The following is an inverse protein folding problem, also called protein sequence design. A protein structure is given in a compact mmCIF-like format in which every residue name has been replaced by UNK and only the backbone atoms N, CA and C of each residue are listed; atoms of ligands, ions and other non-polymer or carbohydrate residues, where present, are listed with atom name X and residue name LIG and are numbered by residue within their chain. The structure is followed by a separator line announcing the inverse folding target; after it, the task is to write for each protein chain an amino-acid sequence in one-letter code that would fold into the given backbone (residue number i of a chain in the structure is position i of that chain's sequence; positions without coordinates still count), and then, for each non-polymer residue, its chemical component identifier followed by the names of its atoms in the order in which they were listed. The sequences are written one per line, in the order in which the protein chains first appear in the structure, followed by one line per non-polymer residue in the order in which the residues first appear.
data_IF_655609573206
#
_entry.id   IF_655609573206
#
_cell.length_a   1.000
_cell.length_b   1.000
_cell.length_c   1.000
_cell.angle_alpha   90.00
_cell.angle_beta   90.00
_cell.angle_gamma   90.00
#
_symmetry.space_group_name_H-M   'P 1'
#
loop_
_entity.id
_entity.type
_entity.pdbx_description
1 polymer ?
#
# COMPACT_ATOMS: atom_id res chain seq x y z
N UNK A 1 -2.20 25.16 6.26
CA UNK A 1 -3.59 25.07 6.65
C UNK A 1 -3.81 23.80 6.80
N UNK A 2 -4.25 22.67 7.60
CA UNK A 2 -4.57 21.86 8.08
C UNK A 2 -6.24 21.77 7.54
N UNK A 3 -6.91 21.11 7.20
CA UNK A 3 -8.46 21.39 6.05
C UNK A 3 -8.76 19.98 7.08
N UNK A 4 -10.06 20.20 7.80
CA UNK A 4 -10.86 19.09 8.07
C UNK A 4 -12.50 19.17 7.06
N UNK A 5 -12.63 18.02 6.54
CA UNK A 5 -14.02 17.41 5.93
C UNK A 5 -14.98 16.65 6.33
N UNK A 6 -16.01 16.57 6.51
CA UNK A 6 -17.33 15.65 7.21
C UNK A 6 -18.01 15.41 5.83
N UNK A 7 -18.54 14.51 5.79
CA UNK A 7 -19.43 13.19 5.38
C UNK A 7 -20.26 12.61 6.79
N UNK A 8 -21.70 12.93 6.49
CA UNK A 8 -22.42 12.66 6.88
C UNK A 8 -23.38 12.02 5.68
N UNK A 9 -23.66 10.40 6.41
CA UNK A 9 -24.51 9.39 5.65
C UNK A 9 -26.32 9.64 6.17
N UNK A 10 -27.50 9.68 5.24
CA UNK A 10 -28.74 9.53 6.27
C UNK A 10 -28.69 9.18 7.30
N UNK A 11 -28.28 7.77 7.55
CA UNK A 11 -28.05 7.48 9.07
C UNK A 11 -27.42 7.75 10.14
N UNK A 12 -26.49 9.12 9.99
CA UNK A 12 -26.50 10.05 10.84
C UNK A 12 -24.70 9.52 11.25
N UNK A 13 -24.17 8.60 10.49
CA UNK A 13 -22.83 8.00 10.43
C UNK A 13 -22.11 8.86 9.94
N UNK A 14 -21.39 9.27 10.71
CA UNK A 14 -20.29 10.58 10.20
C UNK A 14 -18.75 9.98 9.80
N UNK A 15 -18.13 10.45 8.74
CA UNK A 15 -16.79 9.83 8.18
C UNK A 15 -16.17 11.45 8.58
N UNK A 16 -15.38 11.42 8.79
CA UNK A 16 -13.89 13.12 9.29
C UNK A 16 -13.03 12.35 8.71
N UNK A 17 -12.17 13.52 7.61
CA UNK A 17 -11.15 13.39 6.68
C UNK A 17 -10.50 14.64 7.65
N UNK A 18 -9.30 14.72 7.75
CA UNK A 18 -8.28 15.59 8.10
C UNK A 18 -7.06 15.95 7.16
N UNK A 19 -6.69 16.32 6.45
CA UNK A 19 -5.64 16.99 5.79
C UNK A 19 -4.54 17.66 6.29
N UNK A 20 -3.00 17.09 5.40
CA UNK A 20 -1.82 17.98 6.27
C UNK A 20 -1.98 18.89 5.23
N UNK A 21 -0.44 19.84 5.32
CA UNK A 21 -0.22 21.11 4.55
C UNK A 21 -0.43 21.07 3.04
N UNK A 22 0.08 20.00 2.78
CA UNK A 22 0.19 19.84 1.19
C UNK A 22 -1.15 19.32 0.37
N UNK A 23 -2.47 19.01 1.50
CA UNK A 23 -3.64 18.80 0.89
C UNK A 23 -3.81 16.75 0.95
N UNK A 24 -2.77 16.32 1.97
CA UNK A 24 -2.81 14.97 1.85
C UNK A 24 -3.58 14.38 2.47
N UNK A 25 -4.16 13.09 2.56
CA UNK A 25 -5.55 12.78 3.90
C UNK A 25 -4.57 12.61 4.86
N UNK A 26 -4.13 12.86 6.08
CA UNK A 26 -3.33 12.81 6.97
C UNK A 26 -4.71 11.58 8.01
N UNK A 27 -5.54 11.84 8.33
CA UNK A 27 -6.32 10.96 9.03
C UNK A 27 -7.57 10.74 8.41
N UNK A 28 -8.43 9.30 8.67
CA UNK A 28 -10.22 9.27 8.48
C UNK A 28 -10.51 8.43 9.77
N UNK A 29 -11.78 9.19 9.99
CA UNK A 29 -12.39 8.53 11.56
C UNK A 29 -13.64 8.07 10.21
N UNK A 30 -13.71 6.49 10.11
CA UNK A 30 -14.54 5.81 9.50
C UNK A 30 -16.05 5.98 10.00
N UNK A 31 -17.24 5.60 9.75
CA UNK A 31 -18.77 5.60 10.35
C UNK A 31 -18.69 4.50 11.37
N UNK A 32 -17.44 3.95 11.56
CA UNK A 32 -17.50 2.86 12.43
C UNK A 32 -16.10 3.36 14.04
N UNK A 33 -16.48 4.50 13.77
CA UNK A 33 -15.62 5.39 14.79
C UNK A 33 -14.37 4.82 15.10
N UNK A 34 -13.82 4.24 13.86
CA UNK A 34 -12.34 3.47 13.16
C UNK A 34 -11.42 4.81 12.68
N UNK A 35 -10.04 5.49 13.53
CA UNK A 35 -9.20 5.92 12.65
C UNK A 35 -8.25 5.38 12.17
N UNK A 36 -8.02 5.94 11.07
CA UNK A 36 -6.96 5.17 10.05
C UNK A 36 -6.17 6.41 9.52
N UNK A 37 -4.62 6.70 10.44
CA UNK A 37 -3.88 8.04 10.03
C UNK A 37 -2.77 7.43 9.00
N UNK A 38 -2.18 8.34 7.95
CA UNK A 38 -1.53 8.22 7.16
C UNK A 38 -0.30 8.75 6.87
N UNK A 39 0.44 8.36 6.53
CA UNK A 39 1.94 9.25 6.20
C UNK A 39 2.67 9.40 4.90
N UNK A 40 3.24 10.12 4.86
CA UNK A 40 3.86 10.58 3.26
C UNK A 40 5.32 11.00 3.20
N UNK A 41 5.76 10.94 2.25
CA UNK A 41 7.54 11.14 2.17
C UNK A 41 7.12 12.54 1.41
N UNK A 42 8.88 13.86 1.19
CA UNK A 42 8.54 14.64 0.87
C UNK A 42 7.85 14.94 -0.49
N UNK A 43 7.51 13.99 -1.29
CA UNK A 43 7.28 13.55 -2.38
C UNK A 43 5.60 13.98 -2.26
N UNK A 44 5.01 14.07 -1.51
CA UNK A 44 4.06 13.11 -1.08
C UNK A 44 2.98 11.74 -1.30
N UNK A 45 4.48 11.23 -1.16
CA UNK A 45 3.70 9.55 -1.81
C UNK A 45 2.96 9.06 -0.33
N UNK A 46 2.47 8.30 -0.07
CA UNK A 46 1.84 7.60 1.32
C UNK A 46 2.83 6.38 1.83
N UNK A 47 3.52 6.69 2.73
CA UNK A 47 4.64 5.52 3.14
C UNK A 47 3.83 4.61 4.18
N UNK A 48 2.43 4.81 4.99
CA UNK A 48 2.16 4.42 5.86
C UNK A 48 1.01 4.32 6.30
N UNK A 49 0.35 3.15 6.46
CA UNK A 49 -1.69 3.69 6.83
C UNK A 49 -0.92 2.73 8.02
N UNK A 50 -1.87 3.45 9.49
CA UNK A 50 -1.78 3.06 10.45
C UNK A 50 -3.39 2.68 11.02
N UNK A 51 -3.95 1.29 11.35
CA UNK A 51 -5.40 1.25 11.85
C UNK A 51 -5.27 1.38 13.07
N UNK A 52 -6.79 1.44 13.26
CA UNK A 52 -6.93 1.56 14.97
C UNK A 52 -6.61 0.44 15.80
N UNK A 53 -6.31 -0.49 15.36
CA UNK A 53 -6.11 -2.02 16.25
C UNK A 53 -4.32 -1.83 15.95
N UNK A 54 -3.86 -0.94 15.98
CA UNK A 54 -2.58 -0.60 15.80
C UNK A 54 -1.88 -1.74 14.74
N UNK A 55 -1.62 -2.33 13.89
CA UNK A 55 -1.08 -2.69 12.73
C UNK A 55 -1.29 -1.61 11.61
N UNK A 56 -0.06 -1.98 10.83
CA UNK A 56 -0.04 -0.82 9.18
C UNK A 56 0.60 -1.73 8.38
N UNK A 57 0.26 -1.21 7.77
CA UNK A 57 1.10 -0.88 5.81
C UNK A 57 2.06 -0.09 5.61
N UNK A 58 3.27 -0.28 5.32
CA UNK A 58 4.06 0.13 4.90
C UNK A 58 4.69 0.41 3.48
N UNK A 59 4.45 1.35 2.68
CA UNK A 59 5.20 1.33 1.23
C UNK A 59 6.47 2.30 1.41
N UNK A 60 7.18 0.92 0.35
CA UNK A 60 8.58 1.73 -0.55
C UNK A 60 8.34 2.13 -1.83
N UNK A 61 9.13 2.88 -2.11
CA UNK A 61 8.81 3.41 -3.69
C UNK A 61 10.41 3.75 -4.48
N UNK A 62 10.25 3.54 -5.57
CA UNK A 62 11.52 3.65 -6.39
C UNK A 62 11.51 5.49 -6.99
N UNK A 63 12.47 5.57 -7.39
CA UNK A 63 12.70 6.62 -8.05
C UNK A 63 11.38 7.66 -9.11
N UNK A 64 11.22 6.05 -9.83
CA UNK A 64 9.94 6.10 -10.75
C UNK A 64 8.65 6.45 -9.91
N UNK A 65 8.48 6.86 -8.90
CA UNK A 65 7.12 6.42 -8.51
C UNK A 65 6.42 4.86 -8.35
N UNK A 66 7.13 4.10 -8.17
CA UNK A 66 6.60 2.89 -8.37
C UNK A 66 6.47 2.13 -6.99
N UNK A 67 5.50 1.16 -6.69
CA UNK A 67 5.49 0.73 -5.43
C UNK A 67 6.38 -0.53 -5.52
N UNK A 68 8.19 -0.65 -4.96
CA UNK A 68 8.72 -2.16 -4.73
C UNK A 68 8.29 -2.53 -3.84
N UNK A 69 7.94 -2.16 -2.26
CA UNK A 69 7.37 -2.88 -1.29
C UNK A 69 6.36 -2.72 -0.58
N UNK A 70 5.88 -3.85 -0.42
CA UNK A 70 4.60 -3.80 0.64
C UNK A 70 4.56 -3.89 1.91
N UNK A 71 5.06 -3.91 3.13
CA UNK A 71 4.97 -4.76 4.54
C UNK A 71 3.45 -4.48 5.30
N UNK A 72 3.19 -5.48 5.93
CA UNK A 72 1.91 -5.46 7.07
C UNK A 72 3.17 -5.60 7.94
N UNK A 73 2.23 -4.93 8.98
CA UNK A 73 2.91 -4.97 10.73
C UNK A 73 1.94 -5.03 11.37
N UNK A 74 2.06 -6.13 12.59
CA UNK A 74 1.30 -6.09 13.69
C UNK A 74 1.30 -4.96 14.64
N UNK A 75 0.90 -4.88 15.67
CA UNK A 75 0.69 -3.84 16.33
C UNK A 75 1.67 -3.84 17.25
N UNK A 76 2.91 -4.51 17.40
CA UNK A 76 4.14 -4.36 17.77
C UNK A 76 5.06 -3.98 17.05
N UNK A 77 4.97 -3.88 15.90
CA UNK A 77 5.30 -3.07 14.84
C UNK A 77 6.17 -4.35 14.04
N UNK A 78 6.14 -5.69 14.66
CA UNK A 78 6.93 -6.88 13.80
C UNK A 78 6.02 -6.81 12.19
N UNK A 79 7.02 -6.99 10.97
CA UNK A 79 6.88 -7.28 10.05
C UNK A 79 5.78 -8.75 9.92
N UNK A 80 4.58 -8.76 9.13
CA UNK A 80 4.13 -10.28 9.32
C UNK A 80 3.78 -10.65 7.91
N UNK A 81 3.96 -9.88 6.97
CA UNK A 81 4.27 -10.30 5.69
C UNK A 81 4.92 -9.08 4.56
N UNK A 82 5.51 -9.46 3.44
CA UNK A 82 6.06 -8.85 3.00
C UNK A 82 5.62 -8.95 1.19
N UNK A 83 5.49 -8.17 0.65
CA UNK A 83 5.40 -8.09 -0.94
C UNK A 83 6.69 -7.13 -1.70
N UNK A 84 7.35 -7.69 -2.26
CA UNK A 84 8.65 -6.79 -3.13
C UNK A 84 8.21 -7.40 -4.86
N UNK A 85 8.31 -6.04 -5.23
CA UNK A 85 7.94 -5.70 -6.77
C UNK A 85 9.16 -5.30 -7.51
N UNK A 86 9.39 -5.98 -8.36
CA UNK A 86 10.47 -5.26 -9.85
C UNK A 86 9.80 -5.20 -10.65
N UNK A 87 10.31 -4.13 -11.49
CA UNK A 87 9.91 -3.47 -12.48
C UNK A 87 10.68 -3.27 -14.00
N UNK A 88 10.70 -3.04 -14.88
CA UNK A 88 11.96 -3.24 -15.84
C UNK A 88 11.50 -1.76 -16.26
N UNK A 89 12.13 -1.24 -17.38
CA UNK A 89 12.75 0.28 -17.62
C UNK A 89 11.62 0.78 -18.53
N UNK A 90 10.75 0.10 -18.54
CA UNK A 90 9.11 0.59 -19.19
C UNK A 90 8.02 1.21 -18.40
N UNK A 91 8.00 0.41 -17.03
CA UNK A 91 7.45 0.79 -15.89
C UNK A 91 6.74 -0.94 -15.71
N UNK A 92 6.98 -1.90 -16.48
CA UNK A 92 5.90 -3.16 -16.13
C UNK A 92 6.63 -3.50 -15.02
N UNK A 93 5.74 -4.27 -14.40
CA UNK A 93 5.91 -5.22 -13.21
C UNK A 93 6.21 -6.46 -13.37
N UNK A 94 7.65 -7.01 -13.49
CA UNK A 94 8.27 -8.20 -14.02
C UNK A 94 8.81 -9.38 -12.75
N UNK A 95 8.29 -8.97 -11.39
CA UNK A 95 8.52 -9.60 -10.53
C UNK A 95 7.83 -9.42 -9.28
N UNK A 96 6.37 -10.11 -9.08
CA UNK A 96 6.32 -9.79 -7.46
C UNK A 96 6.78 -11.51 -6.55
N UNK A 97 7.40 -10.85 -5.29
CA UNK A 97 7.72 -11.60 -4.54
C UNK A 97 6.45 -12.02 -3.11
N UNK A 98 6.46 -12.42 -2.79
CA UNK A 98 5.39 -12.75 -1.59
C UNK A 98 6.29 -13.53 -0.70
N UNK A 99 5.77 -14.20 0.53
CA UNK A 99 5.86 -14.87 1.68
C UNK A 99 5.35 -16.50 1.16
N UNK A 100 4.85 -16.42 0.29
CA UNK A 100 4.00 -17.94 -0.26
C UNK A 100 4.67 -18.37 -1.71
N UNK A 101 4.85 -17.03 -2.22
CA UNK A 101 5.55 -17.18 -3.74
C UNK A 101 6.04 -16.02 -4.74
N UNK A 102 6.99 -16.73 -5.19
CA UNK A 102 7.15 -15.43 -6.55
C UNK A 102 6.74 -15.42 -8.02
N UNK A 103 5.97 -14.92 -8.20
CA UNK A 103 5.46 -14.52 -9.56
C UNK A 103 6.22 -14.00 -10.56
N UNK A 104 6.95 -14.42 -11.75
CA UNK A 104 7.87 -13.85 -12.45
C UNK A 104 6.75 -13.62 -14.25
N UNK A 105 6.74 -12.42 -14.51
CA UNK A 105 5.46 -11.93 -15.59
C UNK A 105 6.65 -11.56 -16.84
N UNK A 106 6.36 -12.39 -18.04
CA UNK A 106 7.08 -11.57 -19.20
C UNK A 106 5.81 -10.90 -20.03
N UNK A 107 6.54 -10.12 -21.33
CA UNK A 107 5.32 -9.34 -22.06
C UNK A 107 5.71 -9.65 -22.96
N UNK A 108 4.97 -9.30 -24.12
CA UNK A 108 5.42 -9.47 -25.59
C UNK A 108 5.25 -8.17 -26.30
N UNK A 109 5.75 -7.86 -27.45
CA UNK A 109 6.20 -6.29 -28.00
C UNK A 109 5.04 -5.63 -28.26
N UNK A 110 3.41 -6.08 -27.65
CA UNK A 110 2.20 -5.55 -27.47
C UNK A 110 1.98 -5.23 -26.03
N UNK A 111 3.09 -5.08 -25.43
CA UNK A 111 2.68 -4.97 -23.74
C UNK A 111 1.86 -5.99 -23.34
N UNK A 112 1.52 -6.70 -23.83
CA UNK A 112 0.42 -7.83 -23.05
C UNK A 112 1.08 -8.91 -22.37
N UNK A 113 0.78 -9.35 -21.22
CA UNK A 113 1.52 -10.41 -20.17
C UNK A 113 0.92 -11.83 -20.76
N UNK A 114 2.29 -12.02 -20.82
CA UNK A 114 2.46 -13.60 -21.67
C UNK A 114 2.62 -14.74 -21.23
N UNK A 115 3.16 -14.65 -19.89
CA UNK A 115 3.22 -16.22 -18.94
C UNK A 115 3.11 -15.63 -17.30
N UNK A 116 2.67 -16.37 -16.73
CA UNK A 116 2.45 -16.50 -15.09
C UNK A 116 3.13 -17.66 -15.50
N UNK A 117 4.65 -17.60 -14.87
CA UNK A 117 5.49 -18.45 -14.21
C UNK A 117 5.67 -18.27 -12.53
N UNK A 118 4.81 -19.37 -11.82
CA UNK A 118 4.53 -19.73 -10.41
C UNK A 118 5.78 -20.35 -10.50
N UNK A 119 6.76 -19.54 -9.44
CA UNK A 119 7.89 -20.21 -9.15
C UNK A 119 7.59 -21.35 -7.94
N UNK A 120 7.99 -22.40 -7.74
CA UNK A 120 7.50 -23.40 -7.05
C UNK A 120 7.40 -22.97 -5.69
N UNK A 121 6.29 -23.68 -4.40
CA UNK A 121 6.15 -23.26 -3.49
C UNK A 121 8.15 -23.49 -2.36
N UNK A 122 8.37 -22.55 -1.69
CA UNK A 122 9.54 -22.92 -0.69
C UNK A 122 9.20 -23.95 -0.33
N UNK A 123 9.43 -24.96 -0.46
CA UNK A 123 8.76 -26.63 0.37
C UNK A 123 9.08 -26.25 2.09
N UNK A 124 7.93 -26.99 2.20
CA UNK A 124 8.29 -26.82 4.03
C UNK A 124 9.37 -27.92 4.31
N UNK A 125 10.12 -27.34 5.21
CA UNK A 125 10.77 -28.40 6.12
C UNK A 125 10.23 -28.51 7.54
#
# INVERSE_FOLDING_TARGET
MNRTSTRKDPLLNTETYTYDNNGNLATLLDRKSQTTTYTYDPLNRRTKATFQDGTSTNYTYDAGNRITQVQEKNSGGTVTATITRVYDGLDRLTQEVTAQETVNYTYDNANRRRQLQQGDKLGDH
#
